data_IF_507174398864
#
_entry.id   IF_507174398864
#
_cell.length_a   1.000
_cell.length_b   1.000
_cell.length_c   1.000
_cell.angle_alpha   90.00
_cell.angle_beta   90.00
_cell.angle_gamma   90.00
#
_symmetry.space_group_name_H-M   'P 1'
#
loop_
_entity.id
_entity.type
_entity.pdbx_description
1 polymer ?
#
# COMPACT_ATOMS: atom_id res chain seq x y z
N UNK A 1 4.81 6.38 46.84
CA UNK A 1 5.91 7.63 46.79
C UNK A 1 5.16 8.92 47.79
N UNK A 2 6.21 9.29 48.90
CA UNK A 2 5.53 10.16 49.49
C UNK A 2 6.52 11.01 50.55
N UNK A 3 6.42 12.45 51.10
CA UNK A 3 7.19 12.97 51.84
C UNK A 3 6.27 13.73 52.97
N UNK A 4 6.91 13.35 53.37
CA UNK A 4 6.45 13.89 55.29
C UNK A 4 7.21 15.57 55.51
N UNK A 5 6.02 16.28 55.79
CA UNK A 5 6.00 17.89 56.26
C UNK A 5 6.19 18.10 57.71
N UNK A 6 6.81 18.83 58.18
CA UNK A 6 6.42 19.51 59.38
C UNK A 6 5.86 20.55 59.39
N UNK A 7 5.44 20.92 60.81
CA UNK A 7 4.03 22.38 60.72
C UNK A 7 5.01 23.47 59.86
N UNK A 8 6.40 23.87 59.79
CA UNK A 8 7.42 24.63 59.91
C UNK A 8 7.62 24.63 57.95
N UNK A 9 6.73 23.56 56.90
CA UNK A 9 7.28 23.28 55.65
C UNK A 9 8.35 23.03 55.81
N UNK A 10 9.03 22.29 56.52
CA UNK A 10 10.21 21.65 55.91
C UNK A 10 10.40 19.67 56.16
N UNK A 11 10.94 19.15 55.02
CA UNK A 11 10.51 17.83 54.84
C UNK A 11 11.32 17.04 56.13
N UNK A 12 10.71 16.29 56.92
CA UNK A 12 11.42 15.39 57.81
C UNK A 12 11.16 13.77 57.83
N UNK A 13 10.75 13.14 56.50
CA UNK A 13 10.83 12.14 55.99
C UNK A 13 10.21 11.87 54.38
N UNK A 14 11.27 11.49 53.71
CA UNK A 14 11.25 11.00 52.39
C UNK A 14 11.10 9.43 51.85
N UNK A 15 9.76 8.92 51.55
CA UNK A 15 9.85 7.51 50.65
C UNK A 15 11.04 7.07 49.91
N UNK A 16 11.35 5.82 49.88
CA UNK A 16 12.66 5.36 48.94
C UNK A 16 12.73 5.63 47.72
N UNK A 17 11.40 5.37 46.97
CA UNK A 17 11.63 6.06 45.30
C UNK A 17 11.86 7.30 45.03
N UNK A 18 11.37 8.18 46.44
CA UNK A 18 11.66 9.72 46.33
C UNK A 18 13.35 9.84 46.14
N UNK A 19 13.90 8.97 47.18
CA UNK A 19 15.41 9.21 47.32
C UNK A 19 16.10 8.75 45.83
N UNK A 20 15.61 7.79 45.22
CA UNK A 20 16.16 7.43 44.21
C UNK A 20 16.16 8.19 42.88
N UNK A 21 14.79 9.27 42.74
CA UNK A 21 14.64 10.01 42.18
C UNK A 21 15.70 10.80 41.63
N UNK A 22 15.94 11.37 43.27
CA UNK A 22 17.28 12.27 43.29
C UNK A 22 18.26 12.34 44.70
N UNK A 23 19.03 11.00 44.31
CA UNK A 23 20.28 10.43 45.16
C UNK A 23 21.17 11.77 45.70
N UNK A 24 21.51 12.48 45.12
CA UNK A 24 22.20 13.79 45.36
C UNK A 24 21.72 15.08 46.48
N UNK A 25 20.11 14.97 46.52
CA UNK A 25 19.50 15.93 46.77
C UNK A 25 19.57 15.65 48.79
N UNK A 26 19.73 16.30 49.66
CA UNK A 26 19.47 16.31 51.27
C UNK A 26 18.53 16.82 51.00
N UNK A 27 17.11 15.34 51.32
CA UNK A 27 15.76 15.46 51.59
C UNK A 27 15.08 16.34 53.17
N UNK A 28 15.97 15.56 53.88
CA UNK A 28 15.53 15.98 54.81
C UNK A 28 16.28 17.57 55.95
N UNK A 29 15.42 17.69 56.26
CA UNK A 29 15.54 19.51 56.39
C UNK A 29 15.39 20.40 55.42
N UNK A 30 14.86 19.47 54.45
CA UNK A 30 15.07 21.00 52.91
C UNK A 30 13.70 21.52 53.29
N UNK A 31 13.13 22.49 52.61
CA UNK A 31 12.00 22.88 52.17
C UNK A 31 11.32 22.65 51.49
N UNK A 32 9.93 21.84 51.03
CA UNK A 32 9.41 21.17 50.50
C UNK A 32 8.95 22.34 49.06
N UNK A 33 8.82 23.87 49.17
CA UNK A 33 8.01 24.50 48.48
C UNK A 33 9.51 25.18 47.92
N UNK A 34 10.88 24.74 47.98
CA UNK A 34 12.16 24.85 47.57
C UNK A 34 12.02 23.64 46.42
N UNK A 35 12.00 22.21 47.02
CA UNK A 35 12.52 21.44 46.17
C UNK A 35 11.09 20.91 45.04
N UNK A 36 9.57 21.49 45.31
CA UNK A 36 9.18 21.03 44.58
C UNK A 36 8.38 22.57 43.91
N UNK A 37 7.87 22.23 43.08
CA UNK A 37 6.91 23.69 41.96
C UNK A 37 5.55 23.53 42.10
N UNK A 38 4.73 24.02 42.72
CA UNK A 38 3.08 23.37 42.45
C UNK A 38 2.50 24.23 41.56
N UNK A 39 2.39 23.34 39.93
CA UNK A 39 1.38 24.17 38.89
C UNK A 39 -0.09 24.01 39.32
N UNK A 40 -0.32 23.30 40.11
CA UNK A 40 -1.69 23.01 40.05
C UNK A 40 -2.14 22.62 41.44
N UNK A 41 -3.03 23.37 42.64
CA UNK A 41 -3.81 24.46 41.71
C UNK A 41 -2.71 25.88 41.75
N UNK A 42 -2.98 26.90 41.44
CA UNK A 42 -2.28 27.77 41.42
C UNK A 42 -2.18 29.19 42.45
N UNK A 43 -3.50 28.48 43.14
CA UNK A 43 -3.82 29.10 44.69
C UNK A 43 -3.21 29.06 45.60
N UNK A 44 -2.58 27.87 45.81
CA UNK A 44 -1.60 27.20 46.49
C UNK A 44 -0.18 27.67 46.19
N UNK A 45 0.12 29.01 47.32
CA UNK A 45 1.37 29.59 47.40
C UNK A 45 2.76 29.44 48.98
N UNK A 46 1.61 29.13 49.25
CA UNK A 46 2.81 28.58 50.77
C UNK A 46 2.57 27.85 51.63
N UNK A 47 3.00 27.30 52.94
CA UNK A 47 2.20 26.26 53.61
C UNK A 47 1.24 25.72 53.72
N UNK A 48 0.39 27.52 54.70
CA UNK A 48 -1.08 27.65 54.96
C UNK A 48 -1.84 27.17 53.89
N UNK A 49 -1.37 27.56 52.46
CA UNK A 49 -2.77 27.96 51.74
C UNK A 49 -2.27 26.02 51.02
N UNK A 50 -1.41 25.23 51.48
CA UNK A 50 -1.57 23.31 51.05
C UNK A 50 -1.94 23.05 52.42
N UNK A 51 -2.18 23.57 53.31
CA UNK A 51 -3.05 22.64 54.71
C UNK A 51 -4.26 22.94 54.09
N UNK A 52 -4.72 24.55 53.96
CA UNK A 52 -6.32 24.43 54.20
C UNK A 52 -6.81 23.56 52.81
N UNK A 53 -6.01 23.48 51.84
CA UNK A 53 -6.26 22.80 50.62
C UNK A 53 -5.97 21.00 50.57
N UNK A 54 -5.83 20.85 51.96
CA UNK A 54 -5.38 19.08 52.32
C UNK A 54 -6.91 18.31 51.54
N UNK A 55 -6.13 17.20 51.35
CA UNK A 55 -7.27 16.11 50.30
C UNK A 55 -7.54 16.97 48.76
N UNK A 56 -6.93 18.34 48.20
CA UNK A 56 -7.06 18.01 46.97
C UNK A 56 -5.80 17.93 45.79
N UNK A 57 -5.87 17.08 44.68
CA UNK A 57 -5.07 16.81 43.81
C UNK A 57 -3.98 18.18 43.63
N UNK A 58 -3.06 17.68 43.76
CA UNK A 58 -1.88 18.61 43.19
C UNK A 58 -1.30 18.10 41.98
N UNK A 59 -0.28 19.24 41.12
CA UNK A 59 0.39 18.64 39.94
C UNK A 59 1.30 19.52 40.80
N UNK A 60 2.69 18.95 40.81
CA UNK A 60 3.83 18.99 41.04
C UNK A 60 5.14 18.92 40.13
N UNK A 61 6.20 20.30 40.55
CA UNK A 61 7.46 19.10 39.46
C UNK A 61 9.07 19.57 40.56
N UNK A 62 9.54 18.56 40.36
CA UNK A 62 10.71 19.32 40.61
C UNK A 62 11.65 19.83 40.19
N UNK A 63 12.05 21.05 40.88
CA UNK A 63 12.48 22.34 40.22
C UNK A 63 14.14 22.16 39.62
N UNK A 64 14.79 21.51 39.87
CA UNK A 64 16.21 20.82 39.53
C UNK A 64 15.96 19.83 38.35
N UNK A 65 16.80 19.75 37.60
CA UNK A 65 17.18 19.00 36.69
C UNK A 65 17.52 17.51 36.89
N UNK A 66 16.80 16.51 37.28
CA UNK A 66 16.12 16.64 35.37
C UNK A 66 13.94 17.00 36.12
N UNK A 67 13.74 17.87 35.15
CA UNK A 67 12.26 18.34 35.76
C UNK A 67 11.44 17.25 35.70
N UNK A 68 11.06 16.90 36.60
CA UNK A 68 9.79 15.39 37.07
C UNK A 68 8.63 16.44 37.39
N UNK A 69 7.63 15.70 36.48
CA UNK A 69 5.79 16.24 36.67
C UNK A 69 5.65 14.86 37.95
N UNK A 70 5.05 15.26 38.19
CA UNK A 70 4.36 15.00 40.01
C UNK A 70 2.60 15.22 40.15
N UNK A 71 2.08 14.09 40.24
CA UNK A 71 0.98 14.32 41.00
C UNK A 71 1.03 13.76 42.67
N UNK A 72 0.35 14.50 43.18
CA UNK A 72 0.02 14.49 44.44
C UNK A 72 -1.51 14.51 44.69
N UNK A 73 -1.76 14.31 46.41
CA UNK A 73 -2.10 14.27 47.36
C UNK A 73 -1.71 15.05 48.81
N UNK A 74 -1.33 16.48 49.16
CA UNK A 74 -1.56 16.38 50.65
C UNK A 74 -2.47 16.29 51.88
N UNK A 75 -2.51 15.15 53.05
CA UNK A 75 -3.23 14.65 54.26
C UNK A 75 -2.45 15.22 55.18
N UNK A 76 -3.78 15.84 55.71
CA UNK A 76 -3.52 16.56 57.68
C UNK A 76 -3.17 14.92 58.29
N UNK A 77 -1.69 14.98 58.58
CA UNK A 77 -1.73 13.70 59.81
C UNK A 77 -1.11 14.38 61.63
N UNK A 78 -2.54 13.96 61.97
CA UNK A 78 -1.97 14.39 63.71
C UNK A 78 -2.78 15.68 64.12
N UNK A 79 -2.13 15.91 65.59
CA UNK A 79 -2.59 17.34 65.63
C UNK A 79 -1.46 18.73 65.37
N UNK A 80 -0.59 17.89 65.31
CA UNK A 80 1.00 18.63 65.04
C UNK A 80 0.79 19.57 64.05
N UNK A 81 0.25 19.44 62.91
CA UNK A 81 -0.20 20.16 61.65
C UNK A 81 0.95 19.67 60.66
N UNK A 82 1.64 18.02 60.60
CA UNK A 82 2.10 17.45 60.35
C UNK A 82 1.28 16.88 58.84
N UNK A 83 1.98 17.07 57.76
CA UNK A 83 1.63 16.71 56.57
C UNK A 83 1.96 15.91 55.70
N UNK A 84 1.42 15.00 55.47
CA UNK A 84 1.54 13.56 54.32
C UNK A 84 1.52 13.73 52.71
N UNK A 85 2.68 13.94 52.41
CA UNK A 85 1.93 14.64 50.47
C UNK A 85 2.19 13.27 50.06
N UNK A 86 1.51 12.18 48.75
CA UNK A 86 1.96 11.32 49.18
C UNK A 86 1.81 11.42 47.23
N UNK A 87 2.62 10.94 46.65
CA UNK A 87 3.00 11.17 44.86
C UNK A 87 2.68 10.33 44.02
N UNK A 88 2.77 10.42 42.83
CA UNK A 88 2.96 9.18 41.58
C UNK A 88 3.07 10.26 40.51
N UNK A 89 3.55 9.47 39.73
CA UNK A 89 4.10 9.57 38.05
C UNK A 89 2.66 9.66 37.26
N UNK A 90 1.60 9.46 38.05
CA UNK A 90 0.38 9.41 37.08
C UNK A 90 0.17 8.80 35.88
N UNK A 91 -0.04 9.40 34.35
CA UNK A 91 0.34 8.92 33.08
C UNK A 91 1.77 9.11 32.79
N UNK A 92 2.75 9.86 33.35
CA UNK A 92 4.07 9.76 32.91
C UNK A 92 4.87 9.15 33.82
N UNK A 93 4.24 7.47 34.34
CA UNK A 93 5.12 6.54 34.76
C UNK A 93 6.12 6.00 33.69
N UNK A 94 6.08 5.53 32.69
CA UNK A 94 6.63 4.95 32.19
C UNK A 94 7.71 5.93 31.69
N UNK A 95 7.45 7.10 31.23
CA UNK A 95 9.23 7.76 31.15
C UNK A 95 9.90 7.90 32.38
N UNK A 96 9.21 8.13 33.72
CA UNK A 96 9.53 8.17 34.77
C UNK A 96 10.63 6.45 35.14
N UNK A 97 9.77 5.46 34.97
CA UNK A 97 10.51 4.49 35.38
C UNK A 97 11.59 4.14 34.18
N UNK A 98 11.59 4.86 33.11
CA UNK A 98 13.00 4.44 32.10
C UNK A 98 14.01 5.75 32.43
N UNK A 99 13.49 6.85 33.24
CA UNK A 99 14.67 8.23 33.22
C UNK A 99 15.20 7.87 34.71
N UNK A 100 14.48 7.28 35.11
CA UNK A 100 14.99 6.95 36.85
C UNK A 100 15.77 5.49 37.09
N UNK A 101 15.61 4.70 35.99
CA UNK A 101 15.46 3.41 36.33
C UNK A 101 15.21 2.69 37.16
N UNK A 102 13.51 2.91 37.86
CA UNK A 102 12.80 2.55 38.38
C UNK A 102 12.27 0.83 38.03
N UNK A 103 12.03 0.50 39.09
CA UNK A 103 11.74 -1.02 39.11
C UNK A 103 9.99 -1.38 39.33
N UNK A 104 9.46 -2.64 39.45
CA UNK A 104 8.02 -2.70 40.14
C UNK A 104 8.56 -2.80 41.78
N UNK A 105 9.37 -2.95 42.31
CA UNK A 105 9.89 -3.14 43.35
C UNK A 105 9.98 -1.74 44.30
N UNK A 106 10.39 -0.58 43.48
CA UNK A 106 10.33 1.04 43.63
C UNK A 106 8.57 1.22 44.02
N UNK A 107 7.44 0.71 43.66
CA UNK A 107 6.24 1.03 43.48
C UNK A 107 5.53 0.33 44.80
N UNK A 108 4.62 0.65 45.65
CA UNK A 108 4.06 0.36 46.40
C UNK A 108 3.19 -0.87 46.04
N UNK A 109 2.71 -1.82 46.24
CA UNK A 109 1.72 -2.87 45.68
C UNK A 109 -0.05 -2.47 45.65
N UNK A 110 0.03 -1.52 45.95
CA UNK A 110 -1.17 -0.70 45.85
C UNK A 110 -1.70 0.29 44.86
N UNK A 111 -0.25 0.67 44.02
CA UNK A 111 -0.11 1.35 43.30
C UNK A 111 -0.35 0.72 41.47
N UNK A 112 -1.35 1.84 40.95
CA UNK A 112 -1.78 1.65 39.48
C UNK A 112 -0.77 1.59 38.71
N UNK A 113 0.61 2.04 38.43
CA UNK A 113 1.74 1.96 37.86
C UNK A 113 2.39 0.85 37.33
N UNK A 114 1.93 -0.05 38.48
CA UNK A 114 2.87 -1.87 38.03
C UNK A 114 1.69 -2.38 36.67
N UNK A 115 0.16 -2.06 36.84
CA UNK A 115 -0.47 -2.16 36.15
C UNK A 115 -0.26 -1.74 34.94
N UNK A 116 -0.27 -0.21 35.00
CA UNK A 116 -0.25 0.57 33.65
C UNK A 116 0.93 0.59 32.96
N UNK A 117 2.15 -0.01 33.74
CA UNK A 117 3.35 -0.35 33.05
C UNK A 117 2.85 -1.54 32.18
N UNK A 118 2.79 -2.34 32.70
CA UNK A 118 2.33 -3.76 31.84
C UNK A 118 1.09 -3.83 30.77
N UNK A 119 -0.02 -3.03 31.02
CA UNK A 119 -0.82 -2.60 29.92
C UNK A 119 -0.53 -1.81 28.87
N UNK A 120 0.78 -1.01 28.97
CA UNK A 120 1.63 -0.05 28.00
C UNK A 120 2.14 -1.18 27.12
N UNK A 121 3.20 -1.95 28.22
CA UNK A 121 4.19 -2.71 27.28
C UNK A 121 3.28 -3.94 26.37
N UNK A 122 2.31 -4.71 27.03
CA UNK A 122 1.26 -4.88 26.26
C UNK A 122 0.56 -4.70 24.66
N UNK A 123 0.16 -3.29 25.05
CA UNK A 123 -0.19 -2.75 23.60
C UNK A 123 0.81 -2.13 22.62
N UNK A 124 2.19 -2.26 22.89
CA UNK A 124 3.40 -1.79 22.16
C UNK A 124 3.17 -3.36 21.52
N UNK A 125 3.79 -4.37 22.09
CA UNK A 125 3.77 -5.68 21.80
C UNK A 125 2.45 -5.82 20.49
N UNK A 126 1.49 -5.99 21.35
CA UNK A 126 -0.28 -5.80 20.13
C UNK A 126 -0.16 -5.13 18.87
N UNK A 127 0.25 -3.52 19.04
CA UNK A 127 0.34 -2.76 17.87
C UNK A 127 1.56 -3.52 17.20
N UNK A 128 2.83 -3.54 17.43
CA UNK A 128 3.86 -4.40 16.47
C UNK A 128 3.54 -5.62 15.68
N UNK A 129 2.64 -6.55 16.29
CA UNK A 129 2.45 -7.51 15.73
C UNK A 129 1.31 -7.60 14.54
N UNK A 130 0.26 -6.30 14.78
CA UNK A 130 -0.42 -5.84 13.90
C UNK A 130 -0.02 -4.80 12.52
N UNK A 131 0.95 -4.57 13.33
CA UNK A 131 2.05 -3.60 11.92
C UNK A 131 2.63 -4.59 10.89
N UNK A 132 3.16 -5.72 11.64
CA UNK A 132 3.37 -6.76 10.65
C UNK A 132 2.36 -7.79 10.05
N UNK A 133 1.31 -7.44 10.44
CA UNK A 133 0.06 -8.32 9.68
C UNK A 133 -0.38 -7.62 8.54
N UNK A 134 -0.50 -6.41 8.71
CA UNK A 134 -0.82 -5.38 8.02
C UNK A 134 -0.01 -5.03 6.68
N UNK A 135 1.47 -5.54 7.01
CA UNK A 135 2.36 -5.21 6.01
C UNK A 135 2.56 -6.51 5.53
N UNK A 136 2.26 -7.88 5.63
CA UNK A 136 2.10 -9.08 5.15
C UNK A 136 0.37 -9.27 4.63
N UNK A 137 -0.31 -8.85 4.45
CA UNK A 137 -1.88 -8.78 4.21
C UNK A 137 -1.48 -8.03 3.09
N UNK A 138 -0.73 -6.83 2.90
CA UNK A 138 -0.80 -5.73 1.75
C UNK A 138 0.53 -6.32 0.42
N UNK A 139 1.11 -7.00 1.34
CA UNK A 139 2.36 -7.69 0.30
C UNK A 139 1.52 -9.22 -0.33
N UNK A 140 1.08 -9.86 0.31
CA UNK A 140 -0.31 -10.59 -0.04
C UNK A 140 -1.12 -10.50 -1.25
N UNK A 141 -1.79 -9.52 -0.87
CA UNK A 141 -3.12 -8.10 -2.04
C UNK A 141 -2.48 -7.67 -3.03
N UNK A 142 -1.31 -7.26 -2.89
CA UNK A 142 -0.63 -6.94 -4.24
C UNK A 142 -0.07 -8.37 -5.29
N UNK A 143 0.46 -8.96 -4.36
CA UNK A 143 1.09 -10.40 -5.36
C UNK A 143 -0.39 -11.40 -5.81
N UNK A 144 -1.38 -11.05 -5.11
CA UNK A 144 -2.76 -11.81 -5.95
C UNK A 144 -3.34 -10.80 -6.99
N UNK A 145 -2.98 -9.83 -6.89
CA UNK A 145 -3.42 -8.79 -7.79
C UNK A 145 -2.45 -8.99 -8.87
N UNK A 146 -0.77 -9.12 -8.95
CA UNK A 146 -0.47 -8.86 -10.03
C UNK A 146 -0.57 -10.48 -10.67
N UNK A 147 -0.70 -11.57 -9.61
CA UNK A 147 -1.10 -13.09 -10.29
C UNK A 147 -2.43 -13.00 -11.18
N UNK A 148 -3.27 -12.40 -10.34
CA UNK A 148 -4.63 -12.16 -11.14
C UNK A 148 -4.65 -11.66 -12.10
N UNK A 149 -4.18 -10.73 -12.38
CA UNK A 149 -4.07 -9.83 -14.14
C UNK A 149 -2.87 -9.84 -14.73
N UNK A 150 -1.80 -10.65 -14.28
CA UNK A 150 -0.45 -10.76 -15.30
C UNK A 150 -0.67 -12.03 -15.88
N UNK A 151 -0.32 -12.32 -17.35
CA UNK A 151 0.49 -13.21 -18.04
C UNK A 151 1.17 -13.78 -17.59
N UNK A 152 1.48 -15.46 -16.55
CA UNK A 152 2.78 -15.82 -15.93
C UNK A 152 3.86 -16.17 -17.12
N UNK A 153 4.19 -16.38 -18.55
CA UNK A 153 4.59 -17.06 -19.42
C UNK A 153 5.07 -15.73 -20.00
N UNK A 154 4.26 -14.47 -20.63
CA UNK A 154 5.00 -13.46 -21.16
C UNK A 154 5.38 -11.87 -20.12
N UNK A 155 4.79 -12.06 -19.03
CA UNK A 155 4.28 -11.14 -17.87
C UNK A 155 3.77 -9.65 -18.17
N UNK A 156 3.15 -9.63 -19.59
CA UNK A 156 1.88 -8.53 -20.01
C UNK A 156 0.60 -9.20 -19.41
N UNK A 157 -0.24 -8.11 -18.99
CA UNK A 157 -1.46 -7.83 -18.77
C UNK A 157 -2.14 -9.44 -19.42
N UNK A 158 -3.22 -10.06 -18.46
CA UNK A 158 -3.77 -10.80 -19.14
C UNK A 158 -5.45 -10.45 -19.72
N UNK A 159 -5.68 -11.24 -20.13
CA UNK A 159 -7.56 -10.81 -20.42
C UNK A 159 -8.13 -10.11 -19.38
N UNK A 160 -8.26 -10.84 -18.34
CA UNK A 160 -8.94 -10.05 -17.13
C UNK A 160 -8.46 -8.75 -17.34
N UNK A 161 -6.91 -8.24 -17.28
CA UNK A 161 -6.91 -7.18 -16.88
C UNK A 161 -6.98 -6.74 -18.19
N UNK A 162 -6.91 -6.75 -19.31
CA UNK A 162 -7.54 -6.04 -20.10
C UNK A 162 -9.23 -5.77 -20.50
N UNK A 163 -9.91 -6.49 -19.80
CA UNK A 163 -11.11 -5.72 -20.01
C UNK A 163 -11.36 -5.33 -18.65
N UNK A 164 -10.47 -5.06 -17.60
CA UNK A 164 -10.80 -4.19 -17.02
C UNK A 164 -10.23 -2.47 -17.38
N UNK A 165 -9.52 -2.61 -17.88
CA UNK A 165 -9.11 -1.63 -18.83
C UNK A 165 -9.63 -0.67 -20.02
N UNK A 166 -9.97 -1.70 -20.37
CA UNK A 166 -11.31 -1.59 -21.68
C UNK A 166 -13.22 -0.73 -21.14
N UNK A 167 -13.17 -1.85 -19.96
CA UNK A 167 -14.55 -1.08 -19.28
C UNK A 167 -13.91 0.23 -18.65
N UNK A 168 -13.33 0.61 -17.81
CA UNK A 168 -12.93 1.91 -17.28
C UNK A 168 -13.09 3.31 -18.62
N UNK A 169 -12.51 2.71 -19.62
CA UNK A 169 -12.27 3.58 -20.85
C UNK A 169 -13.54 3.77 -20.93
N UNK A 170 -14.48 3.23 -21.46
CA UNK A 170 -15.87 3.10 -22.06
C UNK A 170 -16.55 3.58 -21.19
N UNK A 171 -16.18 3.70 -19.61
CA UNK A 171 -17.41 4.27 -18.97
C UNK A 171 -16.82 5.70 -18.15
N UNK A 172 -15.61 6.13 -18.86
CA UNK A 172 -15.09 7.63 -18.79
C UNK A 172 -15.40 7.91 -20.37
N UNK A 173 -16.01 7.30 -21.08
CA UNK A 173 -15.67 7.85 -22.18
C UNK A 173 -14.52 8.33 -23.31
N UNK A 174 -13.53 7.79 -22.35
CA UNK A 174 -12.35 7.96 -23.57
C UNK A 174 -11.95 7.61 -24.84
N UNK A 175 -11.60 8.15 -25.71
CA UNK A 175 -11.13 7.43 -27.17
C UNK A 175 -10.14 6.72 -26.79
N UNK A 176 -10.33 5.69 -28.06
CA UNK A 176 -8.80 4.41 -28.04
C UNK A 176 -8.91 3.88 -28.87
N UNK A 177 -7.91 3.48 -29.80
CA UNK A 177 -8.11 2.08 -30.46
C UNK A 177 -7.96 0.58 -29.89
N UNK A 178 -8.62 -0.13 -30.29
CA UNK A 178 -8.12 -1.47 -30.53
C UNK A 178 -7.09 -1.93 -31.11
N UNK A 179 -6.55 -2.51 -30.88
CA UNK A 179 -5.72 -3.71 -31.71
C UNK A 179 -5.42 -5.04 -31.24
N UNK A 180 -6.53 -6.14 -32.13
CA UNK A 180 -5.52 -7.53 -31.70
C UNK A 180 -5.05 -7.80 -32.70
N UNK A 181 -3.93 -9.11 -32.37
CA UNK A 181 -2.82 -9.44 -32.96
C UNK A 181 -3.07 -10.60 -33.10
N UNK A 182 -2.77 -11.90 -34.21
CA UNK A 182 -2.54 -12.78 -33.61
C UNK A 182 -1.36 -13.71 -34.73
N UNK A 183 -0.66 -14.27 -33.98
CA UNK A 183 1.05 -14.94 -34.61
C UNK A 183 0.95 -15.59 -36.14
N UNK A 184 1.30 -15.27 -37.01
CA UNK A 184 1.54 -16.34 -37.80
C UNK A 184 2.43 -17.26 -37.88
N UNK A 185 1.88 -18.26 -38.29
CA UNK A 185 2.88 -19.43 -38.14
C UNK A 185 3.39 -20.01 -36.83
N UNK A 186 2.88 -19.43 -35.57
CA UNK A 186 3.25 -19.70 -34.84
C UNK A 186 3.35 -21.32 -34.32
N UNK A 187 1.90 -22.16 -34.75
CA UNK A 187 2.11 -23.60 -34.43
C UNK A 187 2.96 -24.18 -34.90
N UNK A 188 3.21 -24.27 -35.97
CA UNK A 188 4.44 -24.36 -37.16
C UNK A 188 5.40 -24.43 -36.47
N UNK A 189 5.69 -23.26 -35.57
CA UNK A 189 7.33 -23.28 -34.75
C UNK A 189 6.88 -24.52 -33.71
N UNK A 190 5.92 -24.33 -32.74
CA UNK A 190 5.60 -25.51 -31.90
C UNK A 190 5.63 -26.84 -32.40
N UNK A 191 4.76 -27.45 -33.46
CA UNK A 191 5.08 -28.33 -34.17
C UNK A 191 6.31 -29.20 -34.86
N UNK A 192 7.19 -27.70 -35.34
CA UNK A 192 8.50 -28.09 -35.68
C UNK A 192 9.67 -27.77 -34.68
N UNK A 193 9.83 -27.30 -33.17
CA UNK A 193 10.82 -27.12 -33.03
C UNK A 193 10.30 -27.56 -31.34
N UNK A 194 9.30 -27.46 -31.52
CA UNK A 194 7.83 -28.19 -29.83
C UNK A 194 8.26 -26.92 -28.82
N UNK A 195 7.36 -26.70 -28.35
CA UNK A 195 6.57 -25.58 -26.88
C UNK A 195 7.70 -25.05 -26.53
N UNK A 196 9.30 -25.07 -26.36
CA UNK A 196 9.82 -24.89 -25.43
C UNK A 196 10.39 -23.35 -26.56
N UNK A 197 10.27 -23.76 -27.64
CA UNK A 197 10.47 -22.46 -29.05
C UNK A 197 9.37 -21.90 -29.22
N UNK A 198 7.93 -22.48 -28.91
CA UNK A 198 6.89 -21.51 -28.70
C UNK A 198 6.75 -20.97 -27.56
N UNK A 199 7.24 -21.01 -26.36
CA UNK A 199 7.07 -19.96 -25.74
C UNK A 199 8.55 -18.97 -25.13
N UNK A 200 9.83 -19.34 -25.84
CA UNK A 200 10.93 -18.36 -25.92
C UNK A 200 9.92 -17.21 -27.48
N UNK A 201 9.08 -17.97 -28.10
CA UNK A 201 8.60 -16.55 -29.32
C UNK A 201 7.59 -15.90 -28.67
N UNK A 202 6.75 -16.48 -27.81
CA UNK A 202 5.88 -15.26 -27.07
C UNK A 202 6.46 -14.67 -26.12
N UNK A 203 7.57 -14.55 -25.46
CA UNK A 203 8.63 -14.23 -24.40
C UNK A 203 8.90 -12.72 -25.34
N UNK A 204 9.31 -13.75 -26.93
CA UNK A 204 10.59 -12.30 -27.62
C UNK A 204 9.15 -11.50 -28.04
N UNK A 205 8.04 -12.40 -28.37
CA UNK A 205 6.86 -11.07 -28.39
C UNK A 205 6.48 -9.86 -28.45
N UNK A 206 6.52 -10.34 -26.70
CA UNK A 206 6.16 -9.69 -25.70
C UNK A 206 7.00 -8.51 -25.40
N UNK A 207 8.24 -9.01 -24.80
CA UNK A 207 9.13 -7.66 -25.49
C UNK A 207 8.61 -6.47 -26.38
N UNK A 208 8.83 -7.28 -27.79
CA UNK A 208 8.71 -6.24 -28.64
C UNK A 208 7.49 -5.53 -28.72
N UNK A 209 6.46 -5.83 -28.27
CA UNK A 209 5.31 -5.11 -27.73
C UNK A 209 5.67 -4.04 -27.40
N UNK A 210 5.82 -4.11 -25.85
CA UNK A 210 6.22 -3.18 -24.93
C UNK A 210 6.76 -2.43 -25.19
N UNK A 211 8.39 -2.73 -26.12
CA UNK A 211 9.04 -1.81 -26.66
C UNK A 211 8.43 -0.71 -27.46
N UNK A 212 7.73 -1.11 -28.66
CA UNK A 212 6.80 -0.45 -29.69
C UNK A 212 5.69 0.23 -29.31
N UNK A 213 5.52 -0.05 -27.84
CA UNK A 213 4.05 0.91 -27.28
C UNK A 213 4.50 2.15 -25.88
N UNK A 214 3.82 2.60 -25.87
CA UNK A 214 4.05 3.88 -24.88
C UNK A 214 3.71 3.05 -23.26
N UNK A 215 4.27 4.00 -22.54
CA UNK A 215 3.97 3.62 -21.31
C UNK A 215 2.04 3.48 -20.51
N UNK A 216 1.36 4.42 -21.34
CA UNK A 216 0.12 4.73 -21.19
C UNK A 216 -0.63 3.68 -21.91
N UNK A 217 0.04 2.60 -22.90
CA UNK A 217 -0.50 2.20 -23.59
C UNK A 217 -0.88 0.17 -22.86
N UNK A 218 -1.56 -0.47 -23.13
CA UNK A 218 -2.11 -1.42 -22.37
C UNK A 218 -1.48 -2.55 -23.42
N UNK A 219 -0.61 -3.58 -23.07
CA UNK A 219 -0.66 -4.84 -23.70
C UNK A 219 -1.01 -5.84 -23.32
N UNK A 220 -1.90 -6.89 -23.65
CA UNK A 220 -2.16 -7.99 -23.01
C UNK A 220 -1.93 -9.14 -23.79
N UNK A 221 -1.95 -10.25 -23.39
CA UNK A 221 -1.87 -11.80 -24.02
C UNK A 221 -3.52 -12.49 -23.41
N UNK A 222 -4.32 -12.69 -24.36
CA UNK A 222 -5.60 -13.14 -24.48
C UNK A 222 -5.66 -14.91 -23.64
N UNK A 223 -4.30 -15.64 -24.36
CA UNK A 223 -4.21 -16.97 -24.50
C UNK A 223 -3.50 -17.42 -25.56
N UNK A 224 -3.19 -18.24 -25.83
CA UNK A 224 -2.13 -19.13 -26.85
C UNK A 224 -1.36 -17.92 -27.89
N UNK A 225 -1.68 -17.82 -29.12
CA UNK A 225 -1.12 -16.68 -29.85
C UNK A 225 -1.52 -15.51 -30.10
N UNK A 226 -2.79 -15.05 -29.39
CA UNK A 226 -3.58 -14.01 -29.24
C UNK A 226 -2.80 -12.90 -28.54
N UNK A 227 -2.62 -11.45 -29.05
CA UNK A 227 -2.50 -10.45 -28.44
C UNK A 227 -3.38 -9.64 -28.73
N UNK A 228 -3.05 -8.64 -27.59
CA UNK A 228 -4.35 -7.20 -27.49
C UNK A 228 -3.06 -5.57 -27.48
N UNK A 229 -3.54 -4.50 -27.84
CA UNK A 229 -2.91 -3.74 -27.69
C UNK A 229 -4.33 -2.51 -27.49
N UNK A 230 -4.11 -2.22 -26.55
CA UNK A 230 -5.24 -0.76 -25.67
C UNK A 230 -4.53 0.35 -26.30
N UNK A 231 -4.65 1.15 -27.25
CA UNK A 231 -4.09 2.80 -27.06
C UNK A 231 -5.06 3.93 -26.91
N UNK A 232 -4.82 4.40 -25.98
CA UNK A 232 -5.91 5.56 -25.38
C UNK A 232 -5.41 7.09 -26.26
N UNK A 233 -6.64 7.56 -26.15
CA UNK A 233 -5.75 9.28 -26.85
C UNK A 233 -5.31 9.27 -28.27
N UNK A 234 -5.65 7.91 -29.02
CA UNK A 234 -4.78 8.02 -30.42
C UNK A 234 -6.04 8.18 -31.21
N UNK A 235 -5.59 9.40 -32.41
CA UNK A 235 -6.73 9.98 -33.15
C UNK A 235 -6.28 9.85 -34.53
N UNK A 236 -5.18 9.23 -34.69
CA UNK A 236 -4.60 9.26 -36.26
C UNK A 236 -4.61 7.64 -36.90
N UNK A 237 -5.32 7.49 -37.93
CA UNK A 237 -4.78 6.56 -38.37
C UNK A 237 -3.83 5.96 -39.24
N UNK A 238 -3.11 7.41 -40.13
CA UNK A 238 -1.30 6.73 -39.52
C UNK A 238 -0.98 6.70 -39.16
N UNK A 239 -0.47 7.06 -37.71
CA UNK A 239 -0.11 6.75 -36.77
C UNK A 239 -0.42 5.33 -36.04
N UNK A 240 -1.48 5.09 -36.17
CA UNK A 240 -1.70 3.18 -35.70
C UNK A 240 -1.30 1.87 -36.96
N UNK A 241 -1.58 2.63 -38.37
CA UNK A 241 -0.78 1.87 -39.17
C UNK A 241 0.80 1.94 -39.27
N UNK A 242 1.58 3.36 -38.68
CA UNK A 242 3.13 2.83 -38.52
C UNK A 242 3.13 1.97 -37.27
N UNK A 243 2.37 2.38 -36.41
CA UNK A 243 2.81 0.93 -34.74
C UNK A 243 2.56 -0.44 -35.35
N UNK A 244 1.63 -0.55 -36.28
CA UNK A 244 0.83 -2.26 -36.67
C UNK A 244 1.75 -2.28 -37.73
N UNK A 245 2.86 -1.79 -38.58
CA UNK A 245 3.91 -1.93 -40.10
C UNK A 245 5.07 -2.35 -39.12
N UNK A 246 5.46 -1.51 -37.70
CA UNK A 246 6.65 -2.05 -37.63
C UNK A 246 6.67 -2.62 -36.35
N UNK A 247 5.28 -3.61 -35.76
CA UNK A 247 5.15 -4.48 -34.72
C UNK A 247 5.34 -5.61 -35.90
N UNK A 248 4.65 -5.68 -37.19
CA UNK A 248 4.62 -6.82 -38.37
C UNK A 248 5.80 -6.71 -38.51
N UNK A 249 6.80 -5.76 -38.84
CA UNK A 249 8.84 -6.09 -39.68
C UNK A 249 9.25 -6.44 -38.18
N UNK A 250 9.11 -5.65 -37.23
CA UNK A 250 10.27 -6.73 -35.73
C UNK A 250 9.86 -7.77 -35.72
N UNK A 251 8.46 -8.44 -35.48
CA UNK A 251 8.23 -10.02 -35.65
C UNK A 251 8.84 -10.50 -36.68
N UNK A 252 8.37 -10.01 -37.95
CA UNK A 252 9.33 -10.71 -39.04
C UNK A 252 10.93 -11.35 -38.97
N UNK A 253 11.42 -10.44 -38.17
CA UNK A 253 13.07 -10.79 -37.64
C UNK A 253 13.09 -12.27 -37.20
N UNK A 254 13.68 -13.06 -37.46
CA UNK A 254 14.11 -14.39 -36.67
C UNK A 254 14.61 -14.59 -35.91
N UNK A 255 14.01 -15.46 -34.85
CA UNK A 255 14.08 -15.69 -33.21
C UNK A 255 15.25 -16.73 -33.33
N UNK A 256 16.21 -16.67 -33.15
CA UNK A 256 17.12 -17.37 -32.61
C UNK A 256 16.75 -18.24 -31.79
N UNK A 257 16.43 -19.67 -31.57
CA UNK A 257 16.33 -20.47 -30.04
C UNK A 257 17.27 -21.86 -30.61
N UNK A 258 17.92 -21.97 -29.36
CA UNK A 258 19.30 -23.65 -30.01
C UNK A 258 19.83 -23.90 -30.91
N UNK A 259 19.81 -22.61 -31.89
CA UNK A 259 21.04 -22.96 -33.09
C UNK A 259 19.88 -22.96 -34.84
N UNK A 260 18.39 -23.03 -34.08
CA UNK A 260 17.28 -22.74 -35.22
C UNK A 260 16.77 -21.54 -34.88
N UNK A 261 15.96 -21.02 -36.37
CA UNK A 261 15.41 -19.74 -36.36
C UNK A 261 14.30 -19.97 -36.00
N UNK A 262 13.41 -19.16 -35.22
CA UNK A 262 11.93 -19.40 -35.61
C UNK A 262 11.35 -18.12 -35.95
N UNK A 263 10.90 -18.53 -36.96
CA UNK A 263 10.15 -17.35 -38.51
C UNK A 263 8.90 -17.33 -37.97
N UNK A 264 8.31 -15.85 -37.64
CA UNK A 264 6.78 -15.54 -37.52
C UNK A 264 6.43 -14.68 -38.07
N UNK A 265 4.83 -14.09 -38.09
CA UNK A 265 4.84 -12.68 -39.18
C UNK A 265 3.61 -12.86 -37.80
N UNK A 266 2.52 -11.54 -38.28
CA UNK A 266 1.45 -11.33 -37.23
C UNK A 266 0.42 -10.73 -38.47
N UNK A 267 -0.82 -11.19 -37.93
CA UNK A 267 -2.13 -10.45 -38.27
C UNK A 267 -2.51 -9.23 -37.38
N UNK A 268 -3.11 -8.51 -37.83
CA UNK A 268 -3.99 -7.41 -36.82
C UNK A 268 -5.03 -6.91 -37.31
N UNK A 269 -6.02 -7.08 -36.66
CA UNK A 269 -7.29 -6.08 -36.60
C UNK A 269 -7.24 -5.09 -36.02
N UNK A 270 -7.86 -3.67 -36.49
CA UNK A 270 -8.06 -2.49 -35.40
C UNK A 270 -9.12 -1.90 -35.79
N UNK A 271 -9.76 -1.55 -34.65
CA UNK A 271 -11.01 -0.54 -34.34
C UNK A 271 -11.09 0.43 -33.61
N UNK A 272 -11.18 1.37 -33.86
CA UNK A 272 -11.49 3.06 -33.01
C UNK A 272 -12.93 2.50 -32.11
N UNK A 273 -12.66 3.24 -30.75
CA UNK A 273 -14.01 3.56 -29.99
C UNK A 273 -14.03 5.28 -30.07
N UNK A 274 -15.17 6.26 -30.36
CA UNK A 274 -15.37 7.24 -30.30
C UNK A 274 -16.56 7.28 -29.15
N UNK A 275 -16.28 8.12 -28.48
CA UNK A 275 -17.91 8.21 -27.15
C UNK A 275 -18.95 8.74 -28.07
N UNK A 276 -19.91 8.22 -27.74
CA UNK A 276 -21.11 8.46 -28.36
C UNK A 276 -21.37 7.68 -29.29
N UNK A 277 -20.69 6.47 -29.88
CA UNK A 277 -20.94 5.76 -31.48
C UNK A 277 -22.21 5.22 -30.17
N UNK A 278 -21.99 4.48 -29.31
CA UNK A 278 -23.21 3.73 -28.64
C UNK A 278 -22.72 1.92 -28.80
N UNK A 279 -21.22 2.17 -29.27
CA UNK A 279 -20.54 1.01 -28.78
C UNK A 279 -20.22 0.42 -27.69
N UNK A 280 -20.34 -0.93 -27.14
CA UNK A 280 -20.10 -1.90 -26.33
C UNK A 280 -18.98 -2.33 -26.30
N UNK A 281 -18.33 -3.19 -25.49
CA UNK A 281 -16.89 -4.14 -25.09
C UNK A 281 -17.42 -5.27 -26.13
N UNK A 282 -18.35 -5.83 -26.18
CA UNK A 282 -18.49 -6.90 -26.68
C UNK A 282 -18.59 -6.82 -28.24
N UNK A 283 -19.37 -5.27 -28.74
CA UNK A 283 -19.19 -4.94 -30.57
C UNK A 283 -17.91 -4.84 -30.65
N UNK A 284 -17.00 -3.54 -29.65
CA UNK A 284 -15.38 -4.14 -30.40
C UNK A 284 -14.80 -4.58 -30.73
N UNK A 285 -14.67 -6.13 -29.54
CA UNK A 285 -14.16 -7.26 -29.64
C UNK A 285 -14.34 -8.02 -31.03
N UNK A 286 -15.39 -8.09 -31.11
CA UNK A 286 -16.30 -8.28 -32.79
C UNK A 286 -16.06 -7.81 -33.83
N UNK A 287 -15.72 -6.51 -33.87
CA UNK A 287 -15.75 -5.46 -35.04
C UNK A 287 -13.73 -5.87 -34.84
N UNK A 288 -12.94 -5.53 -34.11
CA UNK A 288 -11.59 -6.48 -34.27
C UNK A 288 -11.20 -7.43 -34.35
N UNK A 289 -12.62 -8.67 -34.30
CA UNK A 289 -12.28 -10.12 -34.99
C UNK A 289 -12.10 -10.31 -36.33
N UNK A 290 -13.58 -9.18 -36.79
CA UNK A 290 -13.62 -9.56 -38.23
C UNK A 290 -12.33 -8.78 -38.71
N UNK A 291 -11.76 -7.77 -38.62
CA UNK A 291 -11.14 -6.59 -39.18
C UNK A 291 -9.25 -8.15 -39.15
N UNK A 292 -9.47 -8.57 -38.07
CA UNK A 292 -8.27 -9.41 -38.16
C UNK A 292 -8.39 -10.93 -38.84
N UNK A 293 -9.45 -11.08 -39.09
CA UNK A 293 -10.08 -12.52 -39.95
C UNK A 293 -9.61 -11.91 -41.45
N UNK A 294 -10.09 -10.72 -41.62
CA UNK A 294 -10.01 -10.25 -43.02
C UNK A 294 -8.59 -9.87 -43.17
N UNK A 295 -7.13 -9.23 -42.32
CA UNK A 295 -5.98 -9.71 -42.52
C UNK A 295 -5.19 -11.17 -42.69
N UNK A 296 -5.68 -11.94 -42.37
CA UNK A 296 -5.30 -13.57 -41.94
C UNK A 296 -5.99 -13.57 -43.86
N UNK A 297 -7.21 -13.38 -44.23
CA UNK A 297 -7.84 -13.83 -45.80
C UNK A 297 -7.03 -13.07 -46.80
N UNK A 298 -6.46 -11.63 -46.59
CA UNK A 298 -5.64 -11.39 -47.49
C UNK A 298 -4.26 -11.18 -47.27
N UNK A 299 -3.84 -12.72 -46.72
CA UNK A 299 -2.38 -12.91 -47.35
C UNK A 299 -2.08 -12.96 -45.97
N UNK A 300 -1.96 -12.49 -44.87
CA UNK A 300 -1.58 -12.42 -43.36
C UNK A 300 -0.56 -11.50 -43.31
N UNK A 301 0.53 -11.20 -42.39
CA UNK A 301 1.55 -10.25 -42.34
C UNK A 301 1.34 -9.02 -42.77
N UNK A 302 0.10 -8.43 -42.03
CA UNK A 302 -0.56 -7.25 -42.54
C UNK A 302 -1.79 -6.71 -41.07
N UNK A 303 -1.91 -5.01 -41.33
CA UNK A 303 -2.94 -4.74 -40.73
C UNK A 303 -4.19 -4.43 -41.23
N UNK A 304 -5.42 -4.93 -41.42
CA UNK A 304 -6.94 -4.38 -41.17
C UNK A 304 -7.62 -3.31 -40.34
N UNK A 305 -7.87 -2.10 -40.70
CA UNK A 305 -8.75 -1.37 -40.30
C UNK A 305 -10.50 -2.10 -39.98
N UNK A 306 -11.25 -2.23 -39.34
CA UNK A 306 -12.44 -2.28 -39.12
C UNK A 306 -13.46 -1.14 -40.27
N UNK A 307 -13.82 -1.74 -41.06
CA UNK A 307 -14.94 -1.01 -41.37
C UNK A 307 -16.63 -1.96 -41.43
N UNK A 308 -17.85 -1.19 -41.58
CA UNK A 308 -18.84 -2.27 -41.82
C UNK A 308 -19.20 -2.70 -42.84
N UNK A 309 -18.49 -1.94 -43.99
CA UNK A 309 -18.13 -3.06 -45.03
C UNK A 309 -17.50 -4.24 -45.04
N UNK A 310 -16.43 -4.38 -44.05
CA UNK A 310 -15.88 -6.08 -44.00
C UNK A 310 -16.70 -6.84 -43.74
N UNK A 311 -17.52 -6.33 -42.62
CA UNK A 311 -18.62 -7.65 -41.89
C UNK A 311 -19.74 -8.01 -43.06
N UNK A 312 -20.03 -7.12 -43.83
CA UNK A 312 -21.31 -7.23 -45.17
C UNK A 312 -20.33 -8.23 -45.92
N UNK A 313 -19.18 -7.86 -46.25
CA UNK A 313 -18.33 -8.39 -47.19
C UNK A 313 -18.19 -10.64 -46.79
N UNK A 314 -18.03 -10.68 -45.51
CA UNK A 314 -17.57 -11.76 -44.83
C UNK A 314 -19.21 -12.49 -44.79
N UNK A 315 -20.50 -12.07 -44.86
CA UNK A 315 -21.37 -12.78 -44.24
C UNK A 315 -22.40 -12.79 -45.90
N UNK A 316 -22.05 -12.25 -46.71
CA UNK A 316 -21.94 -12.53 -48.22
C UNK A 316 -21.15 -13.72 -48.73
N UNK A 317 -20.34 -13.84 -48.38
CA UNK A 317 -19.51 -15.38 -49.01
C UNK A 317 -19.91 -16.66 -47.51
N UNK A 318 -20.14 -16.26 -46.43
CA UNK A 318 -20.80 -17.08 -45.89
C UNK A 318 -22.07 -18.35 -46.64
N UNK A 319 -22.98 -16.90 -47.08
CA UNK A 319 -24.12 -17.39 -47.47
C UNK A 319 -23.82 -17.98 -48.68
N UNK A 320 -22.69 -17.84 -49.65
CA UNK A 320 -22.09 -18.72 -50.95
C UNK A 320 -22.07 -19.57 -51.13
N UNK A 321 -21.14 -20.37 -49.58
CA UNK A 321 -20.35 -21.36 -49.11
C UNK A 321 -21.52 -22.56 -49.04
N UNK A 322 -22.39 -21.96 -48.55
CA UNK A 322 -23.45 -22.59 -47.72
C UNK A 322 -24.90 -23.27 -48.67
N UNK A 323 -24.96 -22.61 -50.12
CA UNK A 323 -25.33 -22.79 -51.00
C UNK A 323 -24.76 -23.95 -52.30
N UNK A 324 -23.81 -24.18 -51.73
CA UNK A 324 -22.55 -24.53 -53.18
C UNK A 324 -21.82 -26.05 -52.58
N UNK A 325 -22.74 -26.43 -51.44
CA UNK A 325 -22.37 -27.63 -50.35
C UNK A 325 -23.80 -28.19 -50.29
#
# INVERSE_FOLDING_TARGET
MHVMINHTGHIVHVGDTLRKLRPDLNWVGARFLEVFALKRPRTVNSMSDLRDNAGIKLHLQLRDSPVTELKGVAVACGPDGVLIVNLSFGISVVDGVRQYDLTHADFAPTDLATEMLYLVEAKSTAMEAWRKLNLRLQGAMIAAEEQAFTDTLTGLKNRRAMDHVMARALERGTQFALMQLDLDFFKLVNDTLGHAAGDHVLQTVARIMVDETRSEDTVARLGGDEFVIVLPDVRDIPALRRIGSRLIKRLEVPMPFEGNDCCISASIGTVFFEPGSGADMRSLLDDVDVALYASKRAGRGRQTFYSPALRRGLNANESTSQQAG
#
